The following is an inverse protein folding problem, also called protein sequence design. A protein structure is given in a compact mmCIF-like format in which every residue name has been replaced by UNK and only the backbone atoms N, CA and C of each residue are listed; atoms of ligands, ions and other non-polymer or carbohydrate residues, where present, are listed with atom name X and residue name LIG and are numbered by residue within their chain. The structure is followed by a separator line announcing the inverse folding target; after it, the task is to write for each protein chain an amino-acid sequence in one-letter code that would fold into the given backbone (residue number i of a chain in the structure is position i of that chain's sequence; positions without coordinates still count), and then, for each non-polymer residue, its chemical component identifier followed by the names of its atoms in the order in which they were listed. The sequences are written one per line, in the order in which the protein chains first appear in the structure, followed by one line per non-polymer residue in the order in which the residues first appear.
data_IF_288104216391
#
_entry.id   IF_288104216391
#
_cell.length_a   1.000
_cell.length_b   1.000
_cell.length_c   1.000
_cell.angle_alpha   90.00
_cell.angle_beta   90.00
_cell.angle_gamma   90.00
#
_symmetry.space_group_name_H-M   'P 1'
#
loop_
_entity.id
_entity.type
_entity.pdbx_description
1 polymer ?
#
# COMPACT_ATOMS: atom_id res chain seq x y z
N UNK A 1 32.74 -13.70 -10.99
CA UNK A 1 31.99 -14.80 -11.69
C UNK A 1 32.60 -15.69 -11.81
N UNK A 2 33.34 -16.01 -13.17
CA UNK A 2 34.52 -17.47 -12.78
C UNK A 2 35.06 -17.84 -11.54
N UNK A 3 35.62 -17.00 -10.57
CA UNK A 3 36.37 -17.36 -9.80
C UNK A 3 35.25 -17.73 -8.41
N UNK A 4 34.01 -17.08 -8.47
CA UNK A 4 32.78 -17.83 -7.64
C UNK A 4 32.37 -19.51 -8.14
N UNK A 5 32.55 -19.56 -9.12
CA UNK A 5 32.36 -20.94 -9.83
C UNK A 5 30.96 -20.33 -11.28
N UNK A 6 31.12 -19.40 -11.52
CA UNK A 6 29.88 -19.16 -12.21
C UNK A 6 30.11 -19.07 -13.84
N UNK A 7 30.06 -19.77 -14.69
CA UNK A 7 29.85 -19.73 -16.40
C UNK A 7 29.21 -18.46 -16.70
N UNK A 8 29.46 -18.17 -17.96
CA UNK A 8 29.40 -16.86 -18.94
C UNK A 8 27.66 -17.01 -19.50
N UNK A 9 26.95 -18.51 -19.58
CA UNK A 9 26.21 -18.83 -19.68
C UNK A 9 25.13 -19.21 -19.15
N UNK A 10 25.56 -19.12 -17.02
CA UNK A 10 24.75 -18.51 -16.12
C UNK A 10 24.27 -17.82 -15.79
N UNK A 11 22.65 -17.43 -16.08
CA UNK A 11 21.67 -16.61 -15.68
C UNK A 11 21.59 -15.92 -14.75
N UNK A 12 21.22 -14.41 -14.55
CA UNK A 12 20.77 -13.47 -12.84
C UNK A 12 20.04 -14.88 -11.97
N UNK A 13 19.43 -15.86 -12.53
CA UNK A 13 18.88 -16.53 -11.91
C UNK A 13 19.15 -17.46 -11.40
N UNK A 14 20.56 -18.11 -12.44
CA UNK A 14 21.00 -19.15 -11.42
C UNK A 14 21.95 -18.80 -10.70
N UNK A 15 22.56 -17.71 -10.67
CA UNK A 15 23.78 -16.51 -9.17
C UNK A 15 22.44 -16.67 -8.22
N UNK A 16 21.12 -16.09 -8.50
CA UNK A 16 20.55 -15.85 -7.56
C UNK A 16 19.99 -16.53 -6.75
N UNK A 17 19.23 -17.05 -7.62
CA UNK A 17 17.72 -18.16 -7.19
C UNK A 17 17.96 -19.54 -7.71
N UNK A 18 18.76 -19.93 -8.01
CA UNK A 18 19.62 -21.50 -7.96
C UNK A 18 21.01 -21.90 -7.43
N UNK A 19 21.04 -20.89 -6.64
CA UNK A 19 22.62 -21.54 -5.85
C UNK A 19 22.38 -22.49 -5.15
N UNK A 20 23.61 -23.18 -4.33
CA UNK A 20 23.41 -24.45 -3.17
C UNK A 20 22.78 -24.03 -2.53
N UNK A 21 22.65 -23.09 -1.40
CA UNK A 21 21.42 -22.43 -0.79
C UNK A 21 19.99 -22.76 -1.15
N UNK A 22 19.49 -22.19 -2.31
CA UNK A 22 18.38 -22.25 -3.15
C UNK A 22 17.93 -23.71 -3.41
N UNK A 23 19.30 -24.94 -3.70
CA UNK A 23 18.67 -26.10 -4.58
C UNK A 23 18.80 -27.09 -3.22
N UNK A 24 19.05 -26.53 -1.87
CA UNK A 24 18.89 -27.71 -0.80
C UNK A 24 17.41 -27.72 -0.49
N UNK A 25 16.90 -26.66 -0.75
CA UNK A 25 14.91 -27.03 -0.18
C UNK A 25 14.66 -27.60 -1.23
N UNK A 26 14.58 -29.05 -0.94
CA UNK A 26 14.13 -30.43 -2.26
C UNK A 26 12.74 -30.05 -2.82
N UNK A 27 12.05 -30.61 -4.08
CA UNK A 27 11.41 -30.32 -4.55
C UNK A 27 10.25 -31.32 -4.07
N UNK A 28 10.67 -32.26 -3.84
CA UNK A 28 9.55 -32.87 -2.65
C UNK A 28 9.77 -32.23 -0.84
N UNK A 29 8.84 -32.44 -0.85
CA UNK A 29 8.76 -32.09 0.52
C UNK A 29 7.45 -31.62 1.09
N UNK A 30 7.04 -32.51 1.95
CA UNK A 30 6.00 -32.91 2.85
C UNK A 30 5.00 -31.97 2.90
N UNK A 31 5.23 -30.43 2.78
CA UNK A 31 4.25 -29.40 3.45
C UNK A 31 3.35 -29.00 1.40
N UNK A 32 4.50 -29.51 0.34
CA UNK A 32 3.57 -29.15 -0.81
C UNK A 32 3.24 -30.54 -1.11
N UNK A 33 2.76 -31.83 -0.35
CA UNK A 33 2.27 -32.74 -0.65
C UNK A 33 0.89 -32.18 -1.17
N UNK A 34 -0.15 -33.49 -2.14
CA UNK A 34 -1.53 -33.21 -1.98
C UNK A 34 -1.90 -31.82 -2.80
N UNK A 35 -0.69 -30.90 -3.23
CA UNK A 35 -1.13 -30.00 -3.85
C UNK A 35 -0.11 -29.55 -5.06
N UNK A 36 -1.05 -29.06 -6.25
CA UNK A 36 -0.07 -28.83 -7.50
C UNK A 36 1.10 -27.71 -7.27
N UNK A 37 1.97 -27.22 -7.72
CA UNK A 37 3.00 -26.70 -7.91
C UNK A 37 4.07 -26.49 -9.31
N UNK A 38 3.12 -25.98 -9.98
CA UNK A 38 3.82 -25.99 -11.06
C UNK A 38 4.75 -25.05 -11.23
N UNK A 39 5.31 -24.23 -10.48
CA UNK A 39 6.81 -23.74 -10.65
C UNK A 39 7.75 -24.74 -10.32
N UNK A 40 7.44 -26.17 -9.24
CA UNK A 40 8.96 -26.68 -8.82
C UNK A 40 8.45 -28.08 -9.84
N UNK A 41 7.45 -28.30 -10.43
CA UNK A 41 7.26 -29.58 -11.12
C UNK A 41 6.74 -29.38 -12.57
N UNK A 42 6.60 -27.76 -13.05
CA UNK A 42 6.15 -28.13 -14.54
C UNK A 42 4.43 -28.14 -14.66
N UNK A 43 3.99 -27.77 -15.31
CA UNK A 43 2.77 -27.56 -15.53
C UNK A 43 2.16 -28.62 -16.60
N UNK A 44 1.58 -30.07 -16.48
CA UNK A 44 0.85 -30.81 -16.94
C UNK A 44 0.08 -30.37 -18.45
N UNK A 45 -0.14 -29.43 -18.81
CA UNK A 45 -0.77 -28.70 -20.08
C UNK A 45 0.63 -28.86 -21.38
N UNK A 46 1.68 -28.74 -20.58
CA UNK A 46 3.11 -28.77 -21.37
C UNK A 46 3.30 -27.20 -22.18
N UNK A 47 2.70 -26.27 -20.92
CA UNK A 47 3.46 -24.87 -21.74
C UNK A 47 4.71 -24.83 -21.96
N UNK A 48 5.16 -23.55 -22.50
CA UNK A 48 5.89 -22.82 -23.14
C UNK A 48 6.61 -22.14 -21.90
N UNK A 49 7.25 -22.58 -21.67
CA UNK A 49 8.74 -21.77 -20.51
C UNK A 49 9.23 -20.03 -21.48
N UNK A 50 9.67 -19.24 -20.95
CA UNK A 50 9.81 -17.87 -21.58
C UNK A 50 11.31 -18.18 -22.19
N UNK A 51 11.68 -19.30 -22.56
CA UNK A 51 13.07 -19.83 -23.30
C UNK A 51 11.91 -20.46 -24.78
N UNK A 52 10.86 -20.46 -24.81
CA UNK A 52 10.16 -21.44 -25.50
C UNK A 52 9.87 -22.82 -25.64
N UNK A 53 11.10 -23.58 -24.66
CA UNK A 53 10.24 -25.07 -24.59
C UNK A 53 9.49 -25.24 -23.39
N UNK A 54 9.02 -26.84 -23.28
CA UNK A 54 8.32 -27.04 -22.25
C UNK A 54 8.59 -26.60 -20.57
N UNK A 55 8.08 -25.84 -20.01
CA UNK A 55 8.24 -25.84 -18.93
C UNK A 55 8.47 -27.10 -17.50
N UNK A 56 9.08 -27.59 -17.37
CA UNK A 56 9.76 -28.49 -16.44
C UNK A 56 9.71 -28.11 -15.33
N UNK A 57 9.35 -26.98 -14.61
CA UNK A 57 9.61 -26.99 -13.29
C UNK A 57 11.02 -26.17 -12.58
N UNK A 58 11.38 -25.41 -11.65
CA UNK A 58 12.93 -25.01 -11.16
C UNK A 58 13.41 -26.19 -10.71
N UNK A 59 12.47 -27.66 -10.24
CA UNK A 59 12.89 -29.02 -9.60
C UNK A 59 13.92 -29.01 -8.33
N UNK A 60 13.17 -27.44 -7.72
CA UNK A 60 13.46 -27.52 -5.94
C UNK A 60 12.50 -26.55 -5.43
N UNK A 61 12.27 -25.78 -4.33
CA UNK A 61 11.07 -25.69 -3.49
C UNK A 61 11.13 -24.39 -3.64
N UNK A 62 11.26 -23.68 -4.61
CA UNK A 62 11.66 -22.09 -4.86
C UNK A 62 11.32 -21.31 -3.97
N UNK A 63 9.64 -21.57 -3.63
CA UNK A 63 8.79 -20.69 -3.19
C UNK A 63 9.29 -20.56 -1.10
N UNK A 64 9.74 -21.72 -1.10
CA UNK A 64 10.46 -21.75 0.92
C UNK A 64 11.44 -21.49 0.72
N UNK A 65 12.30 -21.51 -0.43
CA UNK A 65 13.41 -21.05 -0.22
C UNK A 65 13.57 -19.48 -0.79
N UNK A 66 12.86 -19.01 -0.92
CA UNK A 66 12.86 -17.16 -1.25
C UNK A 66 12.43 -16.83 -0.09
N UNK A 67 11.21 -17.55 0.47
CA UNK A 67 10.63 -17.31 2.15
C UNK A 67 11.80 -17.20 3.46
N UNK A 68 12.34 -18.72 3.37
CA UNK A 68 13.33 -18.70 4.30
C UNK A 68 14.56 -17.99 3.98
N UNK A 69 15.10 -17.37 3.02
CA UNK A 69 16.01 -16.49 2.78
C UNK A 69 15.69 -14.84 3.59
N UNK A 70 14.19 -14.59 2.81
CA UNK A 70 13.83 -13.08 2.85
C UNK A 70 13.49 -12.79 4.78
N UNK A 71 13.24 -13.74 5.29
CA UNK A 71 12.71 -13.39 6.65
C UNK A 71 14.29 -13.54 7.53
N UNK A 72 15.23 -14.02 6.91
CA UNK A 72 16.71 -13.29 7.41
C UNK A 72 16.75 -11.89 7.64
N UNK A 73 16.79 -11.36 7.00
CA UNK A 73 16.35 -10.01 6.95
C UNK A 73 15.73 -9.23 7.84
N UNK A 74 14.64 -9.85 8.47
CA UNK A 74 14.09 -9.63 10.04
C UNK A 74 14.22 -9.88 11.29
N UNK A 75 14.99 -11.02 11.17
CA UNK A 75 15.15 -11.53 12.34
C UNK A 75 15.97 -10.81 13.18
N UNK A 76 15.77 -10.77 14.75
CA UNK A 76 16.80 -10.19 15.97
C UNK A 76 16.39 -7.87 15.46
N UNK A 77 15.15 -8.35 14.17
CA UNK A 77 15.00 -6.52 13.82
C UNK A 77 13.93 -6.30 13.94
N UNK A 78 13.29 -6.95 15.04
CA UNK A 78 11.51 -6.22 15.25
C UNK A 78 11.15 -6.77 14.13
N UNK A 79 11.37 -7.35 12.94
CA UNK A 79 10.64 -7.74 11.43
C UNK A 79 10.56 -9.35 11.73
N UNK A 80 11.10 -10.14 13.20
CA UNK A 80 10.77 -11.60 12.39
C UNK A 80 9.66 -12.33 12.11
N UNK A 81 9.85 -13.24 10.85
CA UNK A 81 8.64 -13.85 10.85
C UNK A 81 9.23 -15.37 10.98
N UNK A 82 7.99 -16.20 11.29
CA UNK A 82 7.71 -17.55 11.48
C UNK A 82 8.12 -17.87 10.15
N UNK A 83 8.73 -18.86 10.25
CA UNK A 83 9.42 -20.13 9.45
C UNK A 83 8.03 -20.61 7.74
N UNK A 84 8.47 -21.22 6.63
CA UNK A 84 7.47 -21.43 5.88
C UNK A 84 6.37 -22.38 6.07
N UNK A 85 6.78 -23.44 7.35
CA UNK A 85 6.20 -24.37 7.47
C UNK A 85 5.28 -24.22 8.58
N UNK A 86 5.37 -23.32 9.40
CA UNK A 86 4.47 -22.88 10.46
C UNK A 86 3.24 -22.08 9.67
N UNK A 87 3.43 -21.09 8.79
CA UNK A 87 2.48 -20.62 8.29
C UNK A 87 1.48 -21.23 7.60
N UNK A 88 2.16 -22.83 6.95
CA UNK A 88 0.77 -23.48 6.49
C UNK A 88 0.35 -24.51 7.30
N UNK A 89 0.43 -24.48 8.76
CA UNK A 89 -0.36 -25.02 9.86
C UNK A 89 -1.35 -23.93 10.37
N UNK A 90 -1.00 -22.74 10.24
CA UNK A 90 -1.61 -21.46 11.35
C UNK A 90 -2.19 -20.27 9.91
N UNK A 91 -3.26 -19.78 10.63
CA UNK A 91 -4.25 -18.34 9.89
C UNK A 91 -3.59 -17.64 10.26
N UNK A 92 -1.94 -17.14 9.91
CA UNK A 92 -1.70 -16.41 9.53
C UNK A 92 -1.17 -15.96 11.42
N UNK A 93 0.14 -14.95 11.61
CA UNK A 93 0.87 -14.94 12.59
C UNK A 93 1.26 -13.10 12.69
N UNK A 94 1.23 -12.63 13.74
CA UNK A 94 1.49 -11.11 13.53
C UNK A 94 2.96 -11.01 14.27
N UNK A 95 3.42 -10.23 13.36
CA UNK A 95 5.40 -10.36 13.29
C UNK A 95 5.57 -9.01 14.52
N UNK A 96 6.42 -8.95 15.86
CA UNK A 96 7.44 -10.09 15.54
C UNK A 96 7.05 -11.45 15.65
N UNK A 97 7.76 -12.37 14.96
CA UNK A 97 6.90 -14.02 15.54
C UNK A 97 8.77 -14.45 15.70
N UNK A 98 8.58 -14.46 17.19
CA UNK A 98 9.68 -14.57 18.02
C UNK A 98 9.38 -16.13 18.64
N UNK A 99 10.41 -16.98 18.96
CA UNK A 99 10.04 -18.31 19.16
C UNK A 99 8.99 -19.00 18.73
N UNK A 100 8.23 -18.86 17.87
CA UNK A 100 6.86 -19.33 17.31
C UNK A 100 5.84 -18.41 17.48
N UNK A 101 6.25 -17.82 18.71
CA UNK A 101 4.86 -16.70 19.27
C UNK A 101 4.58 -15.20 18.26
N UNK A 102 3.52 -15.34 17.95
CA UNK A 102 3.80 -13.80 17.64
C UNK A 102 3.44 -12.56 18.57
N UNK A 103 3.55 -11.23 18.29
CA UNK A 103 3.70 -10.37 18.85
C UNK A 103 1.89 -9.34 18.72
N UNK A 104 1.35 -9.67 19.59
CA UNK A 104 -0.43 -9.40 19.61
C UNK A 104 -0.06 -7.73 19.71
N UNK A 105 0.52 -7.03 20.74
CA UNK A 105 0.94 -5.58 21.21
C UNK A 105 2.34 -5.30 20.76
N UNK A 106 2.90 -4.31 19.71
CA UNK A 106 4.16 -3.73 20.05
C UNK A 106 4.30 -2.93 21.05
N UNK A 107 5.23 -2.81 21.39
CA UNK A 107 6.02 -1.75 22.35
C UNK A 107 5.43 -2.22 23.91
N UNK A 108 4.63 -3.37 24.04
CA UNK A 108 4.16 -3.02 25.49
C UNK A 108 5.11 -4.77 25.91
N UNK A 109 5.92 -4.49 27.02
CA UNK A 109 6.91 -5.64 27.48
C UNK A 109 6.23 -7.22 28.01
N UNK A 110 4.59 -6.98 28.07
CA UNK A 110 4.10 -8.30 28.35
C UNK A 110 4.02 -9.43 26.69
N UNK A 111 3.79 -8.67 25.96
CA UNK A 111 3.42 -9.22 24.54
C UNK A 111 4.87 -8.93 23.50
N UNK A 112 5.67 -8.09 23.73
CA UNK A 112 6.33 -7.54 22.51
C UNK A 112 7.99 -8.15 22.82
N UNK A 113 8.51 -9.46 22.87
CA UNK A 113 9.86 -9.70 23.30
C UNK A 113 10.83 -8.54 23.31
N UNK A 114 10.84 -7.67 22.05
CA UNK A 114 11.67 -6.38 22.16
C UNK A 114 11.83 -5.68 23.11
N UNK A 115 10.15 -5.10 23.20
CA UNK A 115 10.13 -4.37 24.37
C UNK A 115 10.53 -4.87 25.85
N UNK A 116 9.83 -5.82 25.90
CA UNK A 116 10.87 -7.09 27.45
C UNK A 116 12.19 -6.83 27.56
N UNK A 117 12.82 -6.98 26.31
CA UNK A 117 14.66 -6.91 26.42
C UNK A 117 15.27 -5.27 26.99
N UNK A 118 14.12 -4.53 26.36
CA UNK A 118 14.55 -3.08 27.26
C UNK A 118 14.40 -3.10 28.39
N UNK A 119 13.58 -3.70 29.57
CA UNK A 119 13.29 -3.39 30.84
C UNK A 119 13.09 -1.93 31.23
N UNK A 120 12.10 -1.62 30.91
CA UNK A 120 11.52 -0.03 30.61
C UNK A 120 10.01 -0.15 31.20
N UNK A 121 9.65 -1.12 31.86
CA UNK A 121 8.41 -1.09 33.08
C UNK A 121 7.57 -1.71 31.57
N UNK A 122 6.12 -1.60 31.74
CA UNK A 122 4.84 -1.98 30.89
C UNK A 122 5.18 -1.86 29.30
N UNK A 123 6.17 -0.45 29.35
CA UNK A 123 5.84 -0.13 27.66
C UNK A 123 7.70 0.40 27.65
N UNK A 124 7.79 -0.51 26.37
CA UNK A 124 9.40 0.34 25.90
C UNK A 124 9.05 0.73 24.09
N UNK A 125 9.75 1.75 23.79
CA UNK A 125 9.42 2.51 22.73
C UNK A 125 11.29 2.46 21.98
N UNK A 126 11.45 1.38 21.55
CA UNK A 126 12.47 0.52 21.12
C UNK A 126 13.36 1.17 19.76
N UNK A 127 12.37 2.03 19.22
CA UNK A 127 12.72 2.76 17.31
C UNK A 127 13.94 3.49 16.95
N UNK A 128 14.73 3.42 16.59
CA UNK A 128 15.94 3.76 15.73
C UNK A 128 16.00 5.29 15.80
N UNK A 129 14.37 5.65 15.40
CA UNK A 129 14.24 7.33 15.35
C UNK A 129 14.24 8.16 16.41
N UNK A 130 14.81 9.10 16.04
CA UNK A 130 14.92 10.32 16.98
C UNK A 130 15.25 9.74 18.29
N UNK A 131 16.98 8.94 18.17
CA UNK A 131 17.08 8.81 19.57
C UNK A 131 17.64 9.79 20.66
N UNK A 132 18.41 11.09 19.88
CA UNK A 132 18.47 12.36 20.64
C UNK A 132 18.00 13.07 19.78
N UNK A 133 17.81 13.98 20.49
CA UNK A 133 17.14 15.23 20.02
C UNK A 133 17.67 16.65 20.84
N UNK A 134 18.35 18.04 20.33
CA UNK A 134 18.54 18.76 21.03
C UNK A 134 17.65 19.18 21.64
N UNK A 135 17.22 20.25 22.91
CA UNK A 135 16.31 20.55 23.46
C UNK A 135 16.10 22.40 23.36
N UNK A 136 14.79 23.20 23.70
CA UNK A 136 14.23 24.08 23.15
C UNK A 136 13.56 24.55 23.84
N UNK A 137 12.61 25.53 23.13
CA UNK A 137 11.30 25.69 23.21
C UNK A 137 10.33 25.42 22.42
N UNK A 138 9.35 26.57 22.22
CA UNK A 138 8.43 25.30 21.06
C UNK A 138 8.60 26.46 19.52
N UNK A 139 9.50 27.52 19.71
CA UNK A 139 9.71 27.65 18.33
C UNK A 139 10.90 27.32 17.68
N UNK A 140 12.25 26.71 18.96
CA UNK A 140 13.55 26.45 17.84
C UNK A 140 14.17 25.49 19.31
N UNK A 141 15.04 24.24 18.71
CA UNK A 141 16.25 24.57 19.34
C UNK A 141 17.21 25.59 20.26
N UNK A 142 17.13 25.26 21.48
CA UNK A 142 18.00 26.54 22.31
C UNK A 142 19.38 25.80 22.85
N UNK A 143 19.96 24.53 22.59
CA UNK A 143 20.75 23.85 22.83
C UNK A 143 21.79 23.42 21.45
N UNK A 144 23.05 23.09 21.46
CA UNK A 144 23.45 22.51 20.62
C UNK A 144 23.52 20.96 20.82
N UNK A 145 23.94 20.66 21.97
CA UNK A 145 24.16 19.37 22.29
C UNK A 145 22.65 18.72 22.23
N UNK A 146 22.93 17.56 21.70
CA UNK A 146 21.65 16.49 21.26
C UNK A 146 21.38 15.56 22.69
N UNK A 147 20.41 15.18 23.58
CA UNK A 147 19.76 14.42 24.51
C UNK A 147 19.23 13.27 24.40
N UNK A 148 19.75 11.86 25.03
CA UNK A 148 19.35 10.84 24.56
C UNK A 148 17.61 10.58 25.16
N UNK A 149 16.82 10.49 24.36
CA UNK A 149 15.42 10.04 24.39
C UNK A 149 15.03 8.33 24.54
N UNK A 150 15.45 7.80 25.33
CA UNK A 150 15.95 6.03 25.48
C UNK A 150 14.51 5.85 25.60
N UNK A 151 13.29 4.81 25.21
CA UNK A 151 11.96 4.40 25.25
C UNK A 151 11.45 5.46 25.47
N UNK A 152 11.19 6.19 24.62
CA UNK A 152 9.96 7.58 24.43
C UNK A 152 9.55 7.59 23.46
N UNK A 153 8.15 7.43 23.48
CA UNK A 153 7.05 7.81 22.26
C UNK A 153 7.95 9.72 22.25
N UNK A 154 7.74 9.85 20.70
CA UNK A 154 7.35 11.69 20.49
C UNK A 154 6.45 12.45 19.72
N UNK A 155 6.28 13.51 20.63
CA UNK A 155 5.26 13.90 19.98
C UNK A 155 5.88 15.15 19.09
N UNK A 156 5.40 15.30 18.08
CA UNK A 156 5.50 16.68 17.13
C UNK A 156 4.59 17.74 16.86
N UNK A 157 5.16 18.82 17.40
CA UNK A 157 4.04 20.06 17.20
C UNK A 157 4.26 20.22 15.38
N UNK A 158 3.50 19.61 14.77
CA UNK A 158 3.37 20.09 13.01
C UNK A 158 2.83 21.85 12.86
N UNK A 159 3.37 22.58 12.45
CA UNK A 159 2.10 23.73 12.10
C UNK A 159 1.63 23.25 11.00
N UNK A 160 0.01 23.67 10.87
CA UNK A 160 -0.79 23.53 10.03
C UNK A 160 0.05 24.12 8.88
N UNK A 161 -0.06 23.59 7.27
CA UNK A 161 0.11 23.96 6.31
C UNK A 161 -1.26 24.04 5.13
N UNK A 162 -1.48 24.76 4.87
CA UNK A 162 -2.68 25.06 3.48
C UNK A 162 -2.26 23.76 2.49
N UNK A 163 -3.49 23.14 1.89
CA UNK A 163 -2.69 22.44 0.64
C UNK A 163 -2.61 22.93 0.10
N UNK A 164 -0.93 22.21 -1.35
CA UNK A 164 -0.69 23.18 -1.83
C UNK A 164 -1.52 23.36 -3.06
N UNK A 165 -2.75 23.22 -3.50
CA UNK A 165 -3.91 23.72 -4.00
C UNK A 165 -4.95 24.00 -3.31
N UNK A 166 -5.69 25.27 -3.60
CA UNK A 166 -6.74 25.84 -2.76
C UNK A 166 -7.60 26.29 -3.80
N UNK A 167 -9.13 26.36 -3.55
CA UNK A 167 -10.17 26.60 -4.13
C UNK A 167 -10.36 28.27 -4.22
N UNK A 168 -10.40 28.85 -5.69
CA UNK A 168 -10.52 30.59 -5.53
C UNK A 168 -11.21 30.89 -6.92
N UNK A 169 -11.32 31.70 -6.88
CA UNK A 169 -12.28 32.27 -7.99
C UNK A 169 -12.83 31.66 -8.99
N UNK A 170 -11.74 31.21 -9.86
CA UNK A 170 -11.99 30.52 -10.86
C UNK A 170 -12.28 28.89 -10.73
N UNK A 171 -11.49 28.29 -9.78
CA UNK A 171 -11.65 27.06 -9.48
C UNK A 171 -12.59 26.70 -7.93
N UNK A 172 -13.76 26.79 -8.23
CA UNK A 172 -13.95 26.99 -6.71
C UNK A 172 -14.62 25.98 -5.73
N UNK A 173 -14.60 24.96 -5.94
CA UNK A 173 -15.11 23.82 -5.85
C UNK A 173 -13.26 22.36 -5.16
N UNK A 174 -13.77 22.36 -4.10
CA UNK A 174 -12.83 21.00 -3.59
C UNK A 174 -13.13 19.62 -4.54
N UNK A 175 -12.06 18.75 -5.10
CA UNK A 175 -12.05 17.25 -5.54
C UNK A 175 -11.40 16.67 -4.30
N UNK A 176 -12.45 16.13 -4.11
CA UNK A 176 -11.20 14.42 -3.11
C UNK A 176 -11.69 13.52 -4.17
N UNK A 177 -10.66 12.36 -4.36
CA UNK A 177 -11.05 10.72 -5.14
C UNK A 177 -11.17 10.08 -4.02
N UNK A 178 -11.30 8.97 -4.31
CA UNK A 178 -11.43 7.84 -3.34
C UNK A 178 -12.55 6.26 -3.78
N UNK A 179 -13.01 5.64 -3.10
CA UNK A 179 -12.97 4.30 -2.95
C UNK A 179 -14.42 4.05 -2.70
N UNK A 180 -15.38 3.14 -3.89
CA UNK A 180 -16.95 3.02 -3.41
C UNK A 180 -16.87 1.41 -2.80
N UNK A 181 -16.99 0.74 -2.00
CA UNK A 181 -17.44 -0.84 -1.80
C UNK A 181 -17.32 -1.91 -2.69
N UNK A 182 -18.11 -1.38 -4.29
CA UNK A 182 -18.46 -2.50 -4.81
C UNK A 182 -16.93 -2.72 -5.61
N UNK A 183 -16.30 -1.93 -5.86
CA UNK A 183 -15.17 -1.62 -7.03
C UNK A 183 -13.95 -1.14 -6.12
N UNK A 184 -12.88 -2.47 -6.10
CA UNK A 184 -11.72 -2.28 -6.42
C UNK A 184 -10.82 -1.62 -7.32
N UNK A 185 -9.99 -0.36 -7.18
CA UNK A 185 -8.91 0.39 -7.73
C UNK A 185 -9.69 0.62 -9.02
N UNK A 186 -9.00 0.34 -9.88
CA UNK A 186 -9.21 0.86 -11.14
C UNK A 186 -10.66 -0.06 -12.35
N UNK A 187 -11.34 -1.36 -11.54
CA UNK A 187 -11.79 -1.93 -11.57
C UNK A 187 -12.01 -3.19 -12.67
N UNK A 188 -10.96 -3.40 -13.20
CA UNK A 188 -10.65 -4.38 -13.74
C UNK A 188 -10.85 -5.82 -13.33
N UNK A 189 -11.15 -5.95 -12.39
CA UNK A 189 -11.27 -7.04 -11.92
C UNK A 189 -13.32 -6.98 -11.41
N UNK A 190 -13.39 -6.09 -10.65
CA UNK A 190 -14.50 -6.04 -9.75
C UNK A 190 -15.49 -5.44 -11.01
N UNK A 191 -15.69 -4.95 -12.11
CA UNK A 191 -16.97 -4.46 -13.08
C UNK A 191 -17.25 -5.46 -13.58
N UNK A 192 -16.19 -6.82 -13.35
CA UNK A 192 -16.67 -7.77 -14.17
C UNK A 192 -17.46 -8.61 -13.46
N UNK A 193 -18.03 -8.24 -12.26
CA UNK A 193 -18.86 -9.20 -11.57
C UNK A 193 -20.21 -8.28 -11.83
N UNK A 194 -21.68 -8.98 -12.38
CA UNK A 194 -22.29 -8.29 -12.92
C UNK A 194 -23.12 -7.90 -11.88
N UNK A 195 -22.76 -8.39 -9.99
CA UNK A 195 -23.14 -7.97 -9.00
C UNK A 195 -23.26 -6.38 -8.15
N UNK A 196 -21.84 -6.61 -8.68
CA UNK A 196 -20.99 -5.36 -8.32
C UNK A 196 -21.65 -4.02 -9.28
N UNK A 197 -20.92 -4.64 -10.72
CA UNK A 197 -21.31 -3.73 -11.59
C UNK A 197 -22.99 -2.93 -11.90
N UNK A 198 -23.91 -3.73 -11.45
CA UNK A 198 -25.20 -3.21 -11.14
C UNK A 198 -25.62 -2.63 -10.07
N UNK A 199 -24.78 -2.58 -9.23
CA UNK A 199 -24.79 -2.09 -8.14
C UNK A 199 -24.28 -0.81 -8.07
N UNK A 200 -23.17 -0.17 -8.29
CA UNK A 200 -22.62 1.03 -8.76
C UNK A 200 -21.71 0.63 -10.58
N UNK A 201 -22.53 1.52 -11.32
CA UNK A 201 -22.00 0.88 -12.78
C UNK A 201 -21.63 1.94 -13.39
N UNK A 202 -21.64 3.08 -12.83
CA UNK A 202 -20.12 4.44 -13.35
C UNK A 202 -20.01 4.81 -12.33
N UNK A 203 -18.49 5.53 -12.06
CA UNK A 203 -18.26 6.95 -11.52
C UNK A 203 -19.13 7.87 -11.21
N UNK A 204 -19.70 8.62 -10.10
CA UNK A 204 -20.56 9.92 -10.45
C UNK A 204 -20.06 10.82 -9.25
N UNK A 205 -19.89 12.00 -9.38
CA UNK A 205 -19.57 12.52 -8.96
C UNK A 205 -20.72 13.27 -8.16
N UNK A 206 -20.51 12.76 -6.65
CA UNK A 206 -21.21 13.04 -5.41
C UNK A 206 -20.83 14.35 -4.81
N UNK A 207 -22.05 15.68 -4.65
CA UNK A 207 -21.96 16.59 -4.22
C UNK A 207 -23.08 17.45 -3.46
N UNK A 208 -22.98 17.95 -2.57
CA UNK A 208 -24.22 18.54 -1.83
C UNK A 208 -25.50 19.23 -2.38
N UNK A 209 -26.57 18.82 -2.38
CA UNK A 209 -27.86 19.16 -3.05
C UNK A 209 -27.95 20.80 -2.86
N UNK A 210 -27.24 21.95 -1.86
CA UNK A 210 -27.70 22.33 -1.91
C UNK A 210 -26.34 23.43 -2.98
N UNK A 211 -25.35 22.94 -3.04
CA UNK A 211 -24.16 23.69 -4.33
C UNK A 211 -24.63 22.99 -5.62
N UNK A 212 -25.42 21.95 -5.71
CA UNK A 212 -26.26 21.71 -6.99
C UNK A 212 -27.26 22.52 -7.41
N UNK A 213 -28.35 22.81 -6.38
CA UNK A 213 -29.31 23.96 -6.35
C UNK A 213 -28.39 25.17 -6.91
N UNK A 214 -27.20 25.58 -6.04
CA UNK A 214 -26.89 27.54 -6.21
C UNK A 214 -25.92 27.23 -7.18
N UNK A 215 -25.02 26.11 -8.22
CA UNK A 215 -24.51 26.22 -9.59
C UNK A 215 -25.55 25.61 -10.68
N UNK A 216 -26.95 25.20 -10.35
CA UNK A 216 -28.02 24.82 -11.04
C UNK A 216 -27.99 23.48 -11.73
N UNK A 217 -27.26 22.70 -11.07
CA UNK A 217 -27.65 21.63 -11.57
C UNK A 217 -28.50 20.71 -10.95
N UNK A 218 -28.66 19.82 -11.78
CA UNK A 218 -29.98 18.35 -10.87
C UNK A 218 -29.46 17.36 -11.19
N UNK A 219 -29.53 16.29 -10.33
CA UNK A 219 -29.21 15.18 -10.58
C UNK A 219 -29.26 14.34 -11.68
N UNK A 220 -28.30 13.43 -12.15
CA UNK A 220 -28.08 13.01 -13.29
C UNK A 220 -27.48 13.72 -14.46
N UNK A 221 -27.55 15.17 -13.72
CA UNK A 221 -26.82 16.11 -15.43
C UNK A 221 -25.12 15.51 -15.21
N UNK A 222 -24.80 15.74 -16.62
CA UNK A 222 -23.68 15.49 -17.33
C UNK A 222 -23.12 16.86 -17.09
N UNK A 223 -21.87 16.57 -16.67
CA UNK A 223 -21.14 17.86 -15.91
C UNK A 223 -19.54 17.90 -16.54
N UNK A 224 -18.95 19.21 -16.80
CA UNK A 224 -17.05 18.83 -16.99
C UNK A 224 -17.20 18.81 -14.99
N UNK A 225 -15.98 18.45 -15.28
CA UNK A 225 -15.22 18.63 -13.77
C UNK A 225 -13.94 19.09 -14.16
N UNK A 226 -13.62 20.76 -13.85
CA UNK A 226 -12.21 20.86 -15.00
C UNK A 226 -11.36 21.51 -13.64
N UNK A 227 -10.01 20.58 -14.27
CA UNK A 227 -9.06 21.59 -13.30
C UNK A 227 -7.79 22.48 -14.05
N UNK A 228 -6.83 22.92 -13.57
CA UNK A 228 -5.79 23.55 -14.30
C UNK A 228 -5.10 22.15 -14.95
N UNK A 229 -4.79 21.36 -14.95
CA UNK A 229 -4.39 19.94 -15.70
C UNK A 229 -5.31 19.47 -16.68
N UNK A 230 -6.99 19.58 -17.18
CA UNK A 230 -7.79 18.90 -17.67
C UNK A 230 -8.93 19.17 -17.68
N UNK A 231 -10.11 18.76 -18.20
CA UNK A 231 -11.51 18.32 -17.69
C UNK A 231 -11.73 16.95 -18.11
N UNK A 232 -12.48 16.14 -17.10
CA UNK A 232 -13.39 15.31 -17.03
C UNK A 232 -14.84 15.12 -17.14
N UNK A 233 -15.89 14.26 -18.17
CA UNK A 233 -16.92 14.05 -17.74
C UNK A 233 -17.62 13.10 -16.47
N UNK A 234 -18.20 13.76 -15.51
CA UNK A 234 -19.05 13.09 -14.78
C UNK A 234 -20.59 12.84 -14.40
N UNK A 235 -21.20 12.22 -13.99
CA UNK A 235 -22.49 12.71 -13.90
C UNK A 235 -22.97 13.33 -12.53
N UNK A 236 -23.85 14.06 -12.26
CA UNK A 236 -24.15 14.45 -10.52
C UNK A 236 -24.67 13.15 -10.16
N UNK A 237 -24.27 13.48 -9.04
CA UNK A 237 -25.69 12.39 -7.70
C UNK A 237 -25.63 13.41 -6.24
N UNK A 238 -26.57 13.71 -5.92
CA UNK A 238 -27.04 14.87 -4.79
C UNK A 238 -27.57 13.75 -3.88
N UNK A 239 -28.25 12.49 -4.13
CA UNK A 239 -28.80 11.37 -3.41
C UNK A 239 -27.83 10.44 -3.12
N UNK A 240 -27.30 9.91 -2.69
CA UNK A 240 -26.90 8.56 -1.94
C UNK A 240 -26.06 8.60 -0.38
N UNK A 241 -25.16 7.12 -0.85
CA UNK A 241 -24.45 6.57 0.41
C UNK A 241 -23.22 7.49 0.96
N UNK A 242 -22.93 8.94 -0.06
CA UNK A 242 -21.83 9.65 0.38
C UNK A 242 -22.63 11.15 0.51
N UNK A 243 -22.18 11.63 2.03
CA UNK A 243 -22.96 12.99 1.91
C UNK A 243 -21.82 13.81 2.04
N UNK A 244 -21.65 14.37 0.87
CA UNK A 244 -20.69 15.75 0.55
C UNK A 244 -20.35 16.82 1.67
N UNK A 245 -19.54 17.29 2.41
CA UNK A 245 -19.61 18.94 2.81
C UNK A 245 -19.47 19.84 1.74
N UNK A 246 -20.74 20.65 1.90
CA UNK A 246 -20.61 21.85 1.29
C UNK A 246 -19.32 22.38 0.44
N UNK A 247 -19.04 22.76 -0.63
CA UNK A 247 -17.70 23.32 -1.15
C UNK A 247 -17.00 21.85 -2.01
N UNK A 248 -17.75 20.86 -1.63
CA UNK A 248 -16.71 19.60 -1.96
C UNK A 248 -17.48 18.27 -2.58
N UNK A 249 -16.90 18.26 -3.50
CA UNK A 249 -17.34 16.87 -4.61
C UNK A 249 -16.49 15.75 -4.51
N UNK A 250 -16.69 15.03 -4.54
CA UNK A 250 -16.28 13.21 -4.46
C UNK A 250 -16.56 12.71 -5.54
N UNK A 251 -15.03 11.78 -6.33
CA UNK A 251 -15.45 11.03 -7.37
C UNK A 251 -14.87 10.15 -7.05
N UNK A 252 -15.29 9.07 -7.22
CA UNK A 252 -14.33 8.00 -7.09
C UNK A 252 -13.34 7.07 -8.25
N UNK A 253 -12.54 6.48 -8.91
CA UNK A 253 -11.44 6.27 -9.58
C UNK A 253 -12.01 5.12 -10.30
N UNK A 254 -12.77 4.27 -9.78
CA UNK A 254 -12.56 3.16 -10.51
C UNK A 254 -13.02 2.89 -11.71
N UNK A 255 -13.72 3.50 -12.55
CA UNK A 255 -14.39 3.67 -13.89
C UNK A 255 -13.26 4.16 -14.82
N UNK A 256 -12.96 3.45 -15.79
CA UNK A 256 -12.11 4.03 -17.33
C UNK A 256 -13.01 4.69 -17.98
N UNK A 257 -14.41 5.41 -17.85
CA UNK A 257 -14.67 6.10 -18.67
C UNK A 257 -14.40 7.84 -17.65
N UNK A 258 -14.47 7.92 -16.70
CA UNK A 258 -13.90 8.79 -15.77
C UNK A 258 -12.71 8.89 -15.07
N UNK A 259 -11.92 9.24 -16.21
CA UNK A 259 -9.98 8.74 -15.46
C UNK A 259 -9.92 10.40 -14.90
N UNK A 260 -10.56 10.47 -13.40
CA UNK A 260 -10.74 11.63 -12.56
C UNK A 260 -9.74 12.16 -12.01
N UNK A 261 -8.63 11.31 -12.33
CA UNK A 261 -6.99 11.35 -11.88
C UNK A 261 -6.24 12.39 -12.88
N UNK A 262 -6.92 12.75 -14.20
CA UNK A 262 -6.56 13.76 -15.16
C UNK A 262 -7.14 14.89 -14.33
N UNK A 263 -7.62 15.38 -13.90
CA UNK A 263 -7.53 16.74 -13.59
C UNK A 263 -7.33 16.77 -11.19
N UNK A 264 -6.55 15.62 -11.19
CA UNK A 264 -5.72 15.59 -9.62
C UNK A 264 -4.39 16.44 -9.79
N UNK A 265 -4.20 17.21 -8.45
CA UNK A 265 -3.00 17.37 -8.30
C UNK A 265 -1.69 16.59 -8.60
N UNK A 266 -0.61 16.51 -8.93
CA UNK A 266 1.03 15.83 -8.52
C UNK A 266 1.45 16.56 -7.31
N UNK A 267 0.77 16.96 -6.47
CA UNK A 267 2.10 17.39 -5.44
C UNK A 267 2.12 16.11 -4.61
N UNK A 268 3.06 15.93 -4.11
CA UNK A 268 3.83 14.97 -3.03
C UNK A 268 4.05 15.78 -1.61
N UNK A 269 4.13 14.70 -0.98
CA UNK A 269 4.27 14.87 0.82
C UNK A 269 5.88 14.90 0.00
N UNK A 270 7.06 15.65 0.86
CA UNK A 270 8.26 15.75 0.31
C UNK A 270 9.25 14.80 1.38
N UNK A 271 8.85 14.12 1.88
CA UNK A 271 8.54 12.92 2.51
C UNK A 271 8.77 11.76 2.39
N UNK A 272 6.86 11.53 2.07
CA UNK A 272 7.16 10.77 1.94
C UNK A 272 6.81 9.96 0.61
N UNK A 273 6.91 11.03 -0.52
CA UNK A 273 6.85 11.36 -1.97
C UNK A 273 5.03 10.85 -2.35
N UNK A 274 4.12 10.63 -1.10
CA UNK A 274 2.85 10.21 -1.35
C UNK A 274 2.38 11.21 -1.83
N UNK A 275 1.53 11.38 -3.33
CA UNK A 275 1.02 12.49 -4.08
C UNK A 275 -0.46 12.27 -3.33
N UNK A 276 -0.72 14.14 -3.22
CA UNK A 276 -2.21 14.33 -2.81
C UNK A 276 -3.27 14.36 -3.36
N UNK A 277 -4.23 12.91 -3.50
CA UNK A 277 -4.95 12.48 -4.51
C UNK A 277 -6.20 12.92 -3.57
N UNK A 278 -6.29 13.33 -2.55
CA UNK A 278 -7.39 13.84 -1.41
C UNK A 278 -7.66 15.41 -1.69
N UNK A 279 -7.06 16.22 -2.45
CA UNK A 279 -7.10 17.37 -1.96
C UNK A 279 -6.40 18.24 -3.36
N UNK A 280 -7.70 18.61 -4.08
CA UNK A 280 -7.31 19.96 -5.82
C UNK A 280 -8.36 20.48 -5.82
N UNK A 281 -8.61 21.53 -6.56
CA UNK A 281 -9.52 22.69 -6.87
C UNK A 281 -9.82 22.27 -8.11
N UNK A 282 -11.24 22.18 -8.53
CA UNK A 282 -12.00 22.36 -9.50
C UNK A 282 -13.11 23.41 -9.78
N UNK A 283 -13.42 23.61 -10.93
CA UNK A 283 -14.37 24.22 -11.36
C UNK A 283 -15.40 23.60 -12.46
N UNK A 284 -17.10 23.51 -11.69
CA UNK A 284 -18.01 22.66 -12.58
C UNK A 284 -19.05 23.64 -13.50
N UNK A 285 -19.03 22.51 -14.68
CA UNK A 285 -20.45 23.37 -15.64
C UNK A 285 -20.94 21.97 -16.03
N UNK A 286 -22.11 23.18 -16.43
CA UNK A 286 -22.59 21.70 -17.73
C UNK A 286 -22.16 21.02 -18.82
N UNK A 287 -22.18 20.04 -19.33
CA UNK A 287 -21.36 19.20 -20.36
C UNK A 287 -22.04 20.07 -21.77
#
# INVERSE_FOLDING_TARGET
AKAMGYKETDTLFDVLFANSYFKSFKAKDAIGEGFDNTEVFGDSRGVAGSDGKEWKGYGFFIQKAIWEEYRKFGLGHGHDLADFDTYHKVRGLKWPVVDGKETQWRFNAKYDPYAAKENNGDFAFYGTFAKALKKGNLQKPTTEETFPLKNKAKIFFRPYMDPCEMPDKEYDTWLCTGRVLEHWHSGTMTMRVPELYRAVPEALCYMHPSDAEAKGFKQGDLIWVESRRGSVKARVETRGRNRTPRGLVFVPWFDEKVFINKVCLDATCPLSKQTDYKKCAVKLYKA
#
